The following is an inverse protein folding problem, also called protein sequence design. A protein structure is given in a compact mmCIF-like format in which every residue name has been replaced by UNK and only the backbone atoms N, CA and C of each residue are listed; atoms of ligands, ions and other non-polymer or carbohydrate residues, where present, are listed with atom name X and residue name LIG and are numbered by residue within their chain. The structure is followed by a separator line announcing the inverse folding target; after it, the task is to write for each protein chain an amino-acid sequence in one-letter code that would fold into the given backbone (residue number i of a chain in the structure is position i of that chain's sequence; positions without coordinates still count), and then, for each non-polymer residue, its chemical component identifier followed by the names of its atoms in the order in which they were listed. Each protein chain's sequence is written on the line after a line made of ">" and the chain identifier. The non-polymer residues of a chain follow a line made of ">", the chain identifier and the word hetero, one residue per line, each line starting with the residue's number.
data_IF_449733207904
#
_entry.id   IF_449733207904
#
_cell.length_a   1.000
_cell.length_b   1.000
_cell.length_c   1.000
_cell.angle_alpha   90.00
_cell.angle_beta   90.00
_cell.angle_gamma   90.00
#
_symmetry.space_group_name_H-M   'P 1'
#
loop_
_entity.id
_entity.type
_entity.pdbx_description
1 polymer ?
#
# COMPACT_ATOMS: atom_id res chain seq x y z
N UNK A 1 -23.54 -7.98 -9.51
CA UNK A 1 -22.24 -8.90 -8.65
C UNK A 1 -21.88 -7.10 -8.42
N UNK A 2 -21.29 -7.12 -6.57
CA UNK A 2 -21.03 -5.95 -6.56
C UNK A 2 -19.38 -5.98 -6.59
N UNK A 3 -18.86 -4.43 -7.20
CA UNK A 3 -17.59 -4.45 -7.67
C UNK A 3 -16.82 -3.74 -6.56
N UNK A 4 -15.85 -4.54 -6.12
CA UNK A 4 -14.96 -4.39 -5.25
C UNK A 4 -14.62 -2.91 -5.62
N UNK A 5 -14.59 -1.74 -5.04
CA UNK A 5 -14.16 -0.46 -5.21
C UNK A 5 -12.87 -0.13 -4.08
N UNK A 6 -12.60 -0.84 -2.78
CA UNK A 6 -11.84 -0.62 -1.88
C UNK A 6 -11.52 -1.77 -1.48
N UNK A 7 -9.84 -1.90 -1.28
CA UNK A 7 -9.57 -3.31 -0.89
C UNK A 7 -8.30 -3.12 -0.11
N UNK A 8 -7.90 -3.68 1.63
CA UNK A 8 -6.51 -3.28 2.36
C UNK A 8 -6.20 -4.56 2.38
N UNK A 9 -5.36 -5.12 2.37
CA UNK A 9 -3.87 -6.01 3.07
C UNK A 9 -3.10 -5.18 3.81
N UNK A 10 -2.92 -6.52 4.80
CA UNK A 10 -1.20 -5.78 5.54
C UNK A 10 -0.34 -7.41 5.55
N UNK A 11 1.05 -6.65 5.59
CA UNK A 11 1.76 -8.13 5.09
C UNK A 11 2.94 -7.49 6.04
N UNK A 12 3.54 -8.68 6.70
CA UNK A 12 4.87 -8.74 7.37
C UNK A 12 6.10 -7.76 6.65
N UNK A 13 7.02 -7.16 7.61
CA UNK A 13 8.28 -6.03 6.97
C UNK A 13 8.79 -7.10 8.40
N UNK A 14 10.56 -6.42 8.63
CA UNK A 14 11.12 -7.13 9.08
C UNK A 14 11.35 -6.78 10.78
N UNK A 15 11.36 -5.31 11.06
CA UNK A 15 10.80 -4.62 12.36
C UNK A 15 9.20 -4.29 12.10
N UNK A 16 7.94 -5.35 11.80
CA UNK A 16 6.60 -4.60 11.76
C UNK A 16 5.65 -5.19 10.42
N UNK A 17 5.32 -4.30 10.61
CA UNK A 17 4.27 -4.59 9.24
C UNK A 17 3.76 -3.30 8.14
N UNK A 18 3.31 -3.87 7.01
CA UNK A 18 3.35 -2.70 6.12
C UNK A 18 1.58 -2.93 6.14
N UNK A 19 0.99 -2.09 5.84
CA UNK A 19 -0.41 -2.29 5.41
C UNK A 19 -0.73 -0.88 4.11
N UNK A 20 -1.57 -1.77 3.51
CA UNK A 20 -1.94 -1.47 1.67
C UNK A 20 -3.00 -1.00 1.41
N UNK A 21 -3.41 -0.08 1.07
CA UNK A 21 -4.90 -0.10 1.07
C UNK A 21 -4.69 0.69 -0.70
N UNK A 22 -5.94 -0.35 -1.50
CA UNK A 22 -6.37 0.53 -2.93
C UNK A 22 -7.28 0.58 -3.04
N UNK A 23 -7.69 1.99 -3.55
CA UNK A 23 -9.36 2.17 -4.00
C UNK A 23 -9.14 2.47 -5.88
N UNK A 24 -10.55 2.09 -6.31
CA UNK A 24 -11.03 2.12 -7.57
C UNK A 24 -11.16 3.73 -7.55
N UNK A 25 -10.58 4.56 -8.71
CA UNK A 25 -10.97 6.05 -8.48
C UNK A 25 -12.08 5.67 -9.67
N UNK A 26 -13.02 7.03 -9.95
CA UNK A 26 -13.91 7.32 -10.81
C UNK A 26 -13.44 6.76 -11.95
N UNK A 27 -12.39 7.51 -12.95
CA UNK A 27 -11.54 6.93 -14.01
C UNK A 27 -11.36 5.40 -14.30
N UNK A 28 -11.79 4.29 -13.12
CA UNK A 28 -11.72 3.00 -13.15
C UNK A 28 -10.47 2.12 -12.77
N UNK A 29 -9.22 3.18 -12.51
CA UNK A 29 -7.93 3.24 -12.42
C UNK A 29 -7.60 2.53 -11.06
N UNK A 30 -7.22 1.97 -10.32
CA UNK A 30 -6.64 1.89 -9.14
C UNK A 30 -5.61 2.42 -8.17
N UNK A 31 -5.99 3.31 -7.43
CA UNK A 31 -4.72 3.58 -6.64
C UNK A 31 -4.66 3.43 -5.39
N UNK A 32 -3.17 3.15 -5.20
CA UNK A 32 -2.81 2.46 -3.75
C UNK A 32 -1.65 3.04 -2.93
N UNK A 33 -2.24 3.27 -1.74
CA UNK A 33 -1.33 3.83 -0.64
C UNK A 33 -1.09 2.47 0.16
N UNK A 34 0.55 2.98 1.08
CA UNK A 34 1.04 1.80 2.13
C UNK A 34 1.14 2.95 3.12
N UNK A 35 1.29 2.16 4.11
CA UNK A 35 2.15 2.66 5.60
C UNK A 35 3.00 1.50 6.41
N UNK A 36 4.17 1.95 6.82
CA UNK A 36 4.67 0.93 7.93
C UNK A 36 4.13 1.35 9.19
N UNK A 37 4.55 0.14 10.06
CA UNK A 37 3.83 0.32 11.65
C UNK A 37 4.84 -1.03 12.27
N UNK A 38 6.02 0.26 12.65
CA UNK A 38 6.97 -0.53 13.45
C UNK A 38 6.32 -1.18 14.51
N UNK A 39 7.37 -2.18 14.83
CA UNK A 39 7.08 -3.14 16.05
C UNK A 39 6.90 -2.53 17.54
N UNK A 40 7.83 -1.80 17.43
CA UNK A 40 7.64 -0.45 18.64
C UNK A 40 8.07 0.88 17.95
N UNK A 41 6.98 1.58 18.15
CA UNK A 41 7.04 3.00 17.89
C UNK A 41 5.04 3.69 16.79
N UNK A 42 5.46 4.79 16.77
CA UNK A 42 4.24 4.89 15.89
C UNK A 42 4.14 4.73 14.34
N UNK A 43 2.84 4.31 13.88
CA UNK A 43 2.85 4.15 12.17
C UNK A 43 3.54 5.43 11.45
N UNK A 44 3.60 5.03 10.56
CA UNK A 44 3.82 6.10 9.19
C UNK A 44 2.86 6.69 8.90
N UNK A 45 2.84 8.04 8.31
CA UNK A 45 1.85 8.24 7.58
C UNK A 45 1.40 7.56 6.03
N UNK A 46 0.17 7.65 5.87
CA UNK A 46 -0.05 7.30 4.45
C UNK A 46 0.81 7.54 3.24
N UNK A 47 1.40 7.10 2.51
CA UNK A 47 2.06 7.29 1.48
C UNK A 47 1.86 6.49 -0.12
N UNK A 48 1.60 7.11 -1.00
CA UNK A 48 0.94 6.74 -2.54
C UNK A 48 1.99 5.96 -2.78
N UNK A 49 1.30 4.90 -3.43
CA UNK A 49 2.85 3.85 -4.17
C UNK A 49 2.91 3.79 -5.34
N UNK A 50 1.94 4.76 -6.22
CA UNK A 50 1.26 4.86 -7.69
C UNK A 50 1.59 5.71 -8.53
N UNK A 51 1.45 5.73 -9.51
CA UNK A 51 1.67 6.56 -10.80
C UNK A 51 0.52 7.67 -10.41
N UNK A 52 0.68 8.51 -11.10
CA UNK A 52 -0.47 10.03 -10.70
C UNK A 52 -1.74 8.99 -12.05
N UNK A 53 -1.51 8.60 -12.62
CA UNK A 53 -2.39 7.78 -13.33
C UNK A 53 -3.42 6.35 -12.94
N UNK A 54 -2.30 6.21 -11.64
CA UNK A 54 -3.10 4.93 -10.97
C UNK A 54 -2.57 3.96 -12.26
N UNK A 55 -3.17 2.26 -11.53
CA UNK A 55 -2.98 1.18 -11.86
C UNK A 55 -4.03 0.60 -12.68
N UNK A 56 -3.96 -0.22 -13.29
CA UNK A 56 -4.81 -0.47 -14.41
C UNK A 56 -5.96 -1.81 -14.32
N UNK A 57 -5.41 -2.51 -12.94
CA UNK A 57 -5.82 -3.78 -11.87
C UNK A 57 -5.44 -3.45 -10.57
N UNK A 58 -6.19 -4.50 -10.10
CA UNK A 58 -6.32 -4.24 -8.41
C UNK A 58 -5.05 -4.83 -7.91
N UNK A 59 -4.41 -6.06 -8.45
CA UNK A 59 -3.37 -6.99 -8.29
C UNK A 59 -2.04 -6.02 -8.63
N UNK A 60 -1.99 -5.02 -9.51
CA UNK A 60 -0.87 -4.47 -9.74
C UNK A 60 -0.79 -3.51 -8.42
N UNK A 61 -2.19 -2.68 -8.13
CA UNK A 61 -1.68 -1.45 -7.32
C UNK A 61 -1.49 -2.37 -5.97
N UNK A 62 -1.64 -3.52 -5.33
CA UNK A 62 -1.52 -3.69 -4.08
C UNK A 62 0.13 -4.46 -4.27
N UNK A 63 0.11 -4.76 -5.54
CA UNK A 63 2.03 -5.42 -5.57
C UNK A 63 2.99 -4.46 -5.43
N UNK A 64 2.55 -3.00 -6.15
CA UNK A 64 3.19 -1.55 -6.01
C UNK A 64 3.15 -1.35 -4.44
N UNK A 65 2.15 -1.19 -3.61
CA UNK A 65 2.33 -0.62 -2.49
C UNK A 65 2.73 -1.84 -1.38
N UNK A 66 2.68 -3.48 -1.50
CA UNK A 66 3.06 -3.87 -0.75
C UNK A 66 5.23 -3.40 -1.22
N UNK A 67 5.39 -3.60 -2.58
CA UNK A 67 6.59 -3.83 -2.64
C UNK A 67 7.53 -1.79 -2.22
N UNK A 68 6.98 -1.32 -2.15
CA UNK A 68 7.48 0.01 -1.79
C UNK A 68 7.02 0.37 -0.32
N UNK A 69 6.41 -0.18 0.30
CA UNK A 69 6.02 -0.42 1.98
C UNK A 69 7.35 -1.61 2.40
N UNK A 70 7.51 -2.42 1.53
CA UNK A 70 8.55 -3.47 1.96
C UNK A 70 9.98 -2.66 2.27
N UNK A 71 10.22 -1.79 1.18
CA UNK A 71 11.51 -0.92 1.07
C UNK A 71 11.68 0.30 1.79
N UNK A 72 10.31 0.79 2.22
CA UNK A 72 10.44 1.87 3.28
C UNK A 72 10.39 1.26 4.18
N UNK A 73 10.14 0.19 4.87
CA UNK A 73 10.45 -0.59 5.93
C UNK A 73 12.07 -1.37 6.31
N UNK A 74 12.49 -1.59 5.48
CA UNK A 74 14.27 -1.65 5.34
C UNK A 74 14.75 -0.60 5.13
N UNK A 75 14.29 0.91 4.77
CA UNK A 75 15.18 1.73 4.60
C UNK A 75 15.48 2.68 6.15
N UNK A 76 14.11 2.51 7.09
CA UNK A 76 14.29 2.94 8.52
C UNK A 76 15.31 1.85 8.93
N UNK A 77 16.94 1.60 8.60
CA UNK A 77 17.06 1.46 9.53
C UNK A 77 18.43 2.59 10.28
N UNK A 78 17.72 2.78 11.60
CA UNK A 78 17.95 3.72 12.21
C UNK A 78 17.65 4.22 13.40
#
# INVERSE_FOLDING_TARGET
>A
MATEKSMQTTVSANKGRVEVRADRGEDGRWHSEFRFIPTDGAPTGWTASGLPDGFISLGMALSAGILLGRMSAEEQKT
#
